data_IF_908733278257
#
_entry.id   IF_908733278257
#
_cell.length_a   1.000
_cell.length_b   1.000
_cell.length_c   1.000
_cell.angle_alpha   90.00
_cell.angle_beta   90.00
_cell.angle_gamma   90.00
#
_symmetry.space_group_name_H-M   'P 1'
#
loop_
_entity.id
_entity.type
_entity.pdbx_description
1 polymer ?
#
# COMPACT_ATOMS: atom_id res chain seq x y z
N UNK A 1 -23.00 -12.68 0.82
CA UNK A 1 -22.00 -12.68 -0.21
C UNK A 1 -21.40 -12.02 -0.23
N UNK A 2 -20.21 -12.21 -0.48
CA UNK A 2 -19.37 -10.94 -1.21
C UNK A 2 -19.09 -11.03 -2.58
N UNK A 3 -19.97 -10.17 -3.32
CA UNK A 3 -19.77 -10.35 -4.86
C UNK A 3 -18.68 -10.45 -5.24
N UNK A 4 -18.57 -11.48 -6.15
CA UNK A 4 -17.18 -11.56 -7.03
C UNK A 4 -16.11 -10.52 -7.84
N UNK A 5 -17.09 -8.79 -8.00
CA UNK A 5 -17.23 -8.22 -8.54
C UNK A 5 -15.97 -6.97 -7.91
N UNK A 6 -16.26 -7.28 -6.39
CA UNK A 6 -15.25 -6.60 -5.24
C UNK A 6 -14.12 -6.85 -5.39
N UNK A 7 -13.42 -8.64 -5.59
CA UNK A 7 -12.29 -9.02 -5.29
C UNK A 7 -11.53 -8.35 -6.15
N UNK A 8 -12.10 -8.19 -7.60
CA UNK A 8 -11.23 -7.78 -9.02
C UNK A 8 -10.83 -6.32 -8.60
N UNK A 9 -11.52 -5.84 -8.21
CA UNK A 9 -11.35 -3.88 -7.98
C UNK A 9 -9.78 -4.07 -7.19
N UNK A 10 -10.40 -4.62 -6.11
CA UNK A 10 -9.11 -4.67 -4.81
C UNK A 10 -8.21 -5.44 -5.37
N UNK A 11 -8.02 -6.51 -6.06
CA UNK A 11 -6.84 -6.91 -6.63
C UNK A 11 -6.43 -5.61 -7.73
N UNK A 12 -6.96 -4.87 -8.42
CA UNK A 12 -6.13 -3.93 -9.43
C UNK A 12 -5.56 -2.54 -8.42
N UNK A 13 -6.05 -2.49 -7.63
CA UNK A 13 -6.05 -0.85 -6.80
C UNK A 13 -4.55 -1.75 -6.19
N UNK A 14 -4.51 -3.05 -5.18
CA UNK A 14 -3.00 -3.90 -4.87
C UNK A 14 -1.84 -3.74 -6.10
N UNK A 15 -2.18 -3.89 -7.29
CA UNK A 15 -1.11 -3.96 -7.87
C UNK A 15 -0.71 -2.59 -8.41
N UNK A 16 -1.85 -1.19 -8.50
CA UNK A 16 -1.34 0.05 -8.99
C UNK A 16 -0.47 0.24 -7.93
N UNK A 17 -0.72 -0.06 -6.48
CA UNK A 17 0.13 0.49 -5.42
C UNK A 17 1.14 0.22 -5.12
N UNK A 18 1.62 -1.32 -5.79
CA UNK A 18 2.92 -1.68 -5.61
C UNK A 18 3.75 -0.70 -5.53
N UNK A 19 5.16 -1.23 -4.80
CA UNK A 19 6.41 -0.10 -4.77
C UNK A 19 7.24 -0.92 -4.62
N UNK A 20 8.84 -0.13 -4.81
CA UNK A 20 9.85 -1.67 -4.51
C UNK A 20 10.36 -1.12 -3.43
N UNK A 21 10.86 -2.24 -2.89
CA UNK A 21 11.41 -2.51 -1.20
C UNK A 21 12.79 -3.06 -1.44
N UNK A 22 14.12 -2.10 -2.21
CA UNK A 22 15.07 -2.71 -2.04
C UNK A 22 15.05 -3.26 -3.60
N UNK A 23 15.72 -4.72 -3.52
CA UNK A 23 15.46 -5.84 -4.68
C UNK A 23 14.43 -6.19 -4.80
N UNK A 24 13.55 -6.23 -3.99
CA UNK A 24 12.30 -6.71 -3.67
C UNK A 24 10.85 -5.89 -4.40
N UNK A 25 9.57 -6.56 -4.37
CA UNK A 25 8.71 -6.11 -4.88
C UNK A 25 7.76 -6.05 -3.64
N UNK A 26 7.46 -5.06 -3.14
CA UNK A 26 5.96 -5.12 -1.94
C UNK A 26 4.74 -4.88 -2.72
N UNK A 27 3.95 -5.63 -2.58
CA UNK A 27 2.49 -5.47 -3.09
C UNK A 27 2.34 -5.26 -1.69
N UNK A 28 0.87 -4.50 -1.41
CA UNK A 28 0.41 -4.11 -0.27
C UNK A 28 -0.95 -5.06 -1.00
N UNK A 29 -1.71 -5.24 0.90
CA UNK A 29 -3.30 -5.96 1.10
C UNK A 29 -4.05 -4.91 1.21
N UNK A 30 -5.10 -4.91 0.55
CA UNK A 30 -6.54 -4.13 0.18
C UNK A 30 -7.64 -4.55 1.10
N UNK A 31 -8.08 -4.01 2.08
CA UNK A 31 -9.10 -4.77 2.77
C UNK A 31 -9.97 -3.60 2.60
N UNK A 32 -11.37 -3.92 2.39
CA UNK A 32 -12.81 -3.33 1.85
C UNK A 32 -13.28 -3.10 3.63
N UNK A 33 -13.46 -1.93 4.10
CA UNK A 33 -13.83 -1.71 5.00
C UNK A 33 -14.92 -0.30 5.21
N UNK A 34 -16.18 -0.81 4.07
CA UNK A 34 -17.76 -0.05 3.87
C UNK A 34 -17.66 1.40 3.43
N UNK A 35 -17.09 1.99 4.79
CA UNK A 35 -16.68 3.52 4.39
C UNK A 35 -14.68 3.89 3.93
N UNK A 36 -14.44 2.97 3.99
CA UNK A 36 -12.64 3.01 4.14
C UNK A 36 -11.90 1.71 2.91
N UNK A 37 -10.94 1.98 2.37
CA UNK A 37 -9.82 0.95 2.25
C UNK A 37 -8.65 1.14 2.89
N UNK A 38 -8.34 0.15 3.93
CA UNK A 38 -7.15 0.02 4.34
C UNK A 38 -6.06 -0.96 3.51
N UNK A 39 -5.11 -0.16 3.25
CA UNK A 39 -3.89 -0.64 2.33
C UNK A 39 -2.84 -0.95 3.41
N UNK A 40 -2.45 -2.21 3.47
CA UNK A 40 -1.00 -2.62 4.17
C UNK A 40 -0.13 -3.00 3.34
N UNK A 41 0.76 -2.25 3.67
CA UNK A 41 2.21 -2.93 2.93
C UNK A 41 3.03 -3.43 3.94
N UNK A 42 3.49 -4.62 4.05
CA UNK A 42 4.33 -5.22 5.24
C UNK A 42 5.57 -5.89 3.86
N UNK A 43 6.76 -5.77 4.85
CA UNK A 43 7.66 -5.95 4.60
C UNK A 43 8.66 -6.66 5.53
N UNK A 44 9.36 -7.54 5.81
CA UNK A 44 10.06 -8.13 7.14
C UNK A 44 8.97 -7.58 8.47
N UNK A 45 10.35 -7.07 8.84
CA UNK A 45 9.85 -5.88 10.00
C UNK A 45 9.37 -4.80 9.98
N UNK A 46 9.16 -4.41 8.95
CA UNK A 46 8.07 -3.07 8.30
C UNK A 46 6.84 -3.41 8.15
N UNK A 47 6.07 -2.44 8.61
CA UNK A 47 4.24 -2.37 8.23
C UNK A 47 4.35 -0.97 8.25
N UNK A 48 3.75 -0.81 7.34
CA UNK A 48 2.55 0.92 7.07
C UNK A 48 1.45 0.92 6.38
N UNK A 49 0.74 1.49 7.28
CA UNK A 49 -0.54 1.45 7.10
C UNK A 49 -0.85 2.78 6.52
N UNK A 50 -2.57 2.57 5.81
CA UNK A 50 -3.23 3.71 4.81
C UNK A 50 -4.55 3.32 4.91
N UNK A 51 -5.36 4.53 4.96
CA UNK A 51 -6.51 4.31 4.88
C UNK A 51 -6.99 5.27 3.77
N UNK A 52 -8.09 5.06 2.61
CA UNK A 52 -8.27 5.90 1.96
C UNK A 52 -9.78 6.03 2.13
N UNK A 53 -10.97 6.99 2.16
CA UNK A 53 -11.52 6.73 2.08
C UNK A 53 -12.45 6.67 0.75
N UNK A 54 -13.61 5.85 0.91
CA UNK A 54 -14.88 5.41 -0.29
C UNK A 54 -15.17 6.19 -0.38
N UNK A 55 -15.01 7.23 -1.79
CA UNK A 55 -15.64 8.22 -1.95
C UNK A 55 -14.93 9.14 -2.77
N UNK A 56 -13.01 9.14 -2.34
CA UNK A 56 -12.47 9.82 -3.58
C UNK A 56 -12.08 8.70 -4.63
N UNK A 57 -11.89 9.48 -5.67
CA UNK A 57 -11.23 8.79 -7.07
C UNK A 57 -10.05 8.36 -6.09
N UNK A 58 -9.61 7.08 -6.70
CA UNK A 58 -8.42 6.76 -6.59
C UNK A 58 -7.47 6.92 -8.22
N UNK A 59 -7.37 8.40 -8.43
CA UNK A 59 -7.04 9.00 -9.61
C UNK A 59 -5.16 8.70 -9.73
N UNK A 60 -4.54 9.07 -10.51
CA UNK A 60 -3.11 8.51 -10.35
C UNK A 60 -1.81 9.09 -9.80
N UNK A 61 -3.12 10.72 -9.81
CA UNK A 61 -1.99 11.78 -8.25
C UNK A 61 -2.17 10.93 -7.14
N UNK A 62 -3.22 10.66 -6.76
CA UNK A 62 -3.29 9.64 -5.10
C UNK A 62 -2.53 8.88 -4.89
N UNK A 63 -2.80 7.63 -6.31
CA UNK A 63 -1.75 6.84 -6.45
C UNK A 63 -0.31 6.57 -5.96
N UNK A 64 -0.38 7.77 -6.65
CA UNK A 64 1.23 8.26 -7.10
C UNK A 64 2.15 8.92 -5.72
N UNK A 65 1.05 9.83 -4.86
CA UNK A 65 1.20 10.16 -3.48
C UNK A 65 1.53 9.20 -2.49
N UNK A 66 0.67 8.02 -2.48
CA UNK A 66 0.37 7.16 -1.56
C UNK A 66 1.55 6.00 -2.03
N UNK A 67 2.35 5.93 -3.20
CA UNK A 67 3.57 4.99 -3.47
C UNK A 67 4.41 5.93 -3.08
N UNK A 68 4.55 7.45 -3.09
CA UNK A 68 5.96 8.45 -2.43
C UNK A 68 6.43 8.22 -1.02
N UNK A 69 5.35 8.40 -0.49
CA UNK A 69 4.84 8.15 0.91
C UNK A 69 5.26 6.84 1.51
N UNK A 70 5.08 5.68 1.04
CA UNK A 70 5.41 4.67 1.29
C UNK A 70 6.48 3.93 0.69
N UNK A 71 7.07 4.29 -0.21
CA UNK A 71 8.48 4.33 -0.40
C UNK A 71 9.33 5.07 0.01
N UNK A 72 9.10 6.56 0.33
CA UNK A 72 10.40 7.28 1.49
C UNK A 72 9.92 6.24 2.38
N UNK A 73 9.00 5.94 3.47
CA UNK A 73 8.34 5.43 4.98
C UNK A 73 9.11 4.39 4.66
N UNK A 74 10.37 3.69 3.52
CA UNK A 74 10.37 1.98 3.91
C UNK A 74 11.89 2.42 3.75
N UNK A 75 12.41 3.50 2.73
CA UNK A 75 13.60 3.81 2.41
C UNK A 75 13.98 4.69 4.17
N UNK A 76 13.58 5.68 4.90
CA UNK A 76 13.81 5.85 6.25
C UNK A 76 13.65 4.51 7.06
N UNK A 77 13.09 3.46 7.29
CA UNK A 77 13.34 2.34 8.04
C UNK A 77 14.75 1.47 7.68
N UNK A 78 14.84 1.50 6.47
CA UNK A 78 15.79 0.32 5.85
C UNK A 78 17.34 2.08 6.18
N UNK A 79 16.68 3.08 6.42
CA UNK A 79 18.51 3.86 7.10
C UNK A 79 18.49 3.19 8.25
N UNK A 80 17.50 3.31 9.05
CA UNK A 80 17.53 3.30 10.60
C UNK A 80 18.24 1.79 10.51
N UNK A 81 17.55 0.96 10.21
CA UNK A 81 18.38 -0.19 10.43
C UNK A 81 19.38 -0.89 9.60
N UNK A 82 19.73 -0.20 8.39
CA UNK A 82 21.29 -0.16 7.87
C UNK A 82 22.35 0.87 9.30
N UNK A 83 21.97 1.87 9.67
CA UNK A 83 22.87 1.95 10.91
C UNK A 83 22.99 1.40 12.03
N UNK A 84 22.60 0.02 12.32
CA UNK A 84 22.67 -0.43 13.57
C UNK A 84 23.24 -1.92 13.09
N UNK A 85 23.79 -2.23 12.04
CA UNK A 85 24.67 -3.60 12.00
C UNK A 85 25.98 -3.06 12.37
#
# INVERSE_FOLDING_TARGET
>A
MILPFCLSRLTEIEKRLTIKCGDSVCRPKVYDEFIRYIVLYRKDNWWFRYYILIGEKLTDSHVKQLKGIAQANYEMYCERHREGE
#
